data_IF_790565727517
#
_entry.id   IF_790565727517
#
_cell.length_a   1.000
_cell.length_b   1.000
_cell.length_c   1.000
_cell.angle_alpha   90.00
_cell.angle_beta   90.00
_cell.angle_gamma   90.00
#
_symmetry.space_group_name_H-M   'P 1'
#
loop_
_entity.id
_entity.type
_entity.pdbx_description
1 polymer ?
#
# COMPACT_ATOMS: atom_id res chain seq x y z
N UNK A 1 -19.54 35.91 24.59
CA UNK A 1 -18.67 35.37 24.15
C UNK A 1 -18.44 34.66 22.97
N UNK A 2 -17.97 35.61 22.24
CA UNK A 2 -18.00 34.81 20.51
C UNK A 2 -16.59 35.13 20.28
N UNK A 3 -15.93 33.67 20.28
CA UNK A 3 -15.01 32.78 19.96
C UNK A 3 -14.62 33.26 18.63
N UNK A 4 -14.03 33.76 17.84
CA UNK A 4 -13.89 34.02 16.29
C UNK A 4 -13.58 32.48 15.38
N UNK A 5 -13.56 32.49 14.25
CA UNK A 5 -13.42 30.87 13.85
C UNK A 5 -11.98 31.45 13.59
N UNK A 6 -11.88 29.99 13.49
CA UNK A 6 -9.87 29.78 13.67
C UNK A 6 -9.68 30.41 12.19
N UNK A 7 -8.51 31.10 11.93
CA UNK A 7 -7.94 31.86 10.84
C UNK A 7 -7.56 30.27 9.84
N UNK A 8 -8.22 30.09 8.23
CA UNK A 8 -7.88 29.37 7.93
C UNK A 8 -6.80 28.69 8.03
N UNK A 9 -6.27 27.46 7.77
CA UNK A 9 -5.32 26.60 8.13
C UNK A 9 -4.87 26.65 6.62
N UNK A 10 -3.91 26.78 6.08
CA UNK A 10 -3.12 26.75 4.86
C UNK A 10 -2.49 25.53 4.77
N UNK A 11 -3.40 24.53 3.89
CA UNK A 11 -3.23 23.54 4.06
C UNK A 11 -1.66 22.95 3.12
N UNK A 12 -1.67 23.96 2.22
CA UNK A 12 -0.31 23.68 1.10
C UNK A 12 1.11 23.84 2.12
N UNK A 13 0.97 25.15 2.83
CA UNK A 13 2.11 25.52 4.09
C UNK A 13 2.02 23.90 4.94
N UNK A 14 1.00 23.27 5.32
CA UNK A 14 0.90 22.00 6.38
C UNK A 14 1.92 21.19 5.60
N UNK A 15 1.36 20.90 4.60
CA UNK A 15 1.61 19.80 3.84
C UNK A 15 2.91 19.84 3.74
N UNK A 16 3.56 21.07 2.86
CA UNK A 16 5.30 21.36 2.92
C UNK A 16 6.18 21.03 3.99
N UNK A 17 5.17 21.27 5.28
CA UNK A 17 6.16 21.50 6.41
C UNK A 17 5.85 19.71 7.25
N UNK A 18 4.98 18.90 6.41
CA UNK A 18 5.25 17.78 6.69
C UNK A 18 6.29 17.15 6.26
N UNK A 19 6.13 17.52 4.37
CA UNK A 19 7.12 16.68 3.57
C UNK A 19 8.94 16.86 3.98
N UNK A 20 9.16 18.31 4.43
CA UNK A 20 10.68 19.03 5.25
C UNK A 20 10.25 17.94 6.14
N UNK A 21 9.93 17.87 7.22
CA UNK A 21 10.17 16.98 8.59
C UNK A 21 10.26 15.37 8.36
N UNK A 22 9.33 15.07 7.60
CA UNK A 22 9.79 13.28 6.91
C UNK A 22 11.29 13.27 6.26
N UNK A 23 11.73 14.46 5.57
CA UNK A 23 12.91 14.22 4.96
C UNK A 23 13.83 14.20 6.34
N UNK A 24 13.58 15.15 7.03
CA UNK A 24 14.44 15.63 8.08
C UNK A 24 15.09 14.27 9.33
N UNK A 25 13.96 13.70 9.40
CA UNK A 25 14.01 12.49 10.03
C UNK A 25 14.41 11.32 9.59
N UNK A 26 14.46 11.47 8.49
CA UNK A 26 15.10 10.05 7.15
C UNK A 26 14.22 9.36 6.41
N UNK A 27 13.32 9.71 6.30
CA UNK A 27 12.17 8.93 5.19
C UNK A 27 12.41 9.71 3.94
N UNK A 28 13.08 9.03 2.96
CA UNK A 28 13.54 9.09 1.52
C UNK A 28 11.94 9.11 0.61
N UNK A 29 11.39 9.27 0.66
CA UNK A 29 9.63 9.02 0.44
C UNK A 29 8.85 9.46 1.00
N UNK A 30 7.94 10.60 0.57
CA UNK A 30 6.68 11.09 1.18
C UNK A 30 5.74 11.45 0.68
N UNK A 31 4.49 10.83 0.57
CA UNK A 31 3.39 11.09 0.24
C UNK A 31 2.43 11.68 0.57
N UNK A 32 1.24 12.17 0.02
CA UNK A 32 0.24 12.68 1.22
C UNK A 32 -1.12 12.20 0.41
N UNK A 33 -1.93 11.77 0.53
CA UNK A 33 -3.11 11.50 -0.55
C UNK A 33 -4.89 11.94 0.13
N UNK A 34 -5.67 11.56 0.36
CA UNK A 34 -7.18 11.74 0.44
C UNK A 34 -7.58 10.51 1.27
N UNK A 35 -8.03 10.44 2.19
CA UNK A 35 -8.38 9.63 2.95
C UNK A 35 -10.07 9.21 2.98
N UNK A 36 -9.91 7.81 2.17
CA UNK A 36 -11.06 7.16 0.93
C UNK A 36 -10.84 5.54 0.80
N UNK A 37 -12.03 5.28 0.16
CA UNK A 37 -11.94 3.96 -0.03
C UNK A 37 -10.81 3.56 -0.64
N UNK A 38 -10.34 2.82 -0.58
CA UNK A 38 -9.21 2.51 -1.32
C UNK A 38 -9.81 1.46 -2.43
N UNK A 39 -8.88 2.16 -3.84
CA UNK A 39 -9.06 1.56 -5.13
C UNK A 39 -9.25 0.05 -5.31
N UNK A 40 -7.65 -0.32 -4.08
CA UNK A 40 -7.28 -1.88 -4.43
C UNK A 40 -8.01 -2.81 -3.38
N UNK A 41 -9.29 -2.18 -2.78
CA UNK A 41 -9.94 -2.91 -1.97
C UNK A 41 -10.57 -4.40 -2.16
N UNK A 42 -11.30 -4.29 -3.55
CA UNK A 42 -11.75 -5.17 -4.00
C UNK A 42 -11.29 -6.46 -4.46
N UNK A 43 -9.91 -6.18 -4.72
CA UNK A 43 -9.13 -7.07 -4.98
C UNK A 43 -8.34 -7.97 -3.99
N UNK A 44 -8.50 -7.22 -2.97
CA UNK A 44 -8.07 -7.69 -1.35
C UNK A 44 -8.95 -8.06 -1.15
N UNK A 45 -10.30 -7.94 -0.72
CA UNK A 45 -11.38 -8.80 -0.65
C UNK A 45 -11.27 -9.82 -1.54
N UNK A 46 -11.01 -10.09 -2.76
CA UNK A 46 -11.42 -11.62 -3.52
C UNK A 46 -10.41 -12.53 -3.07
N UNK A 47 -8.92 -11.51 -2.83
CA UNK A 47 -7.80 -12.09 -2.37
C UNK A 47 -8.01 -12.93 -1.03
N UNK A 48 -8.48 -12.95 -0.06
CA UNK A 48 -9.15 -13.28 0.76
C UNK A 48 -10.13 -14.17 0.98
N UNK A 49 -10.91 -13.71 0.38
CA UNK A 49 -12.23 -14.97 0.07
C UNK A 49 -11.67 -16.26 -0.88
N UNK A 50 -10.53 -16.11 -1.35
CA UNK A 50 -9.79 -17.31 -2.19
C UNK A 50 -8.70 -17.62 -1.41
N UNK A 51 -8.73 -17.87 -0.03
CA UNK A 51 -8.00 -18.13 1.02
C UNK A 51 -6.59 -18.09 0.83
N UNK A 52 -6.02 -16.82 0.27
CA UNK A 52 -4.54 -16.92 -0.16
C UNK A 52 -4.12 -15.84 1.19
N UNK A 53 -4.30 -15.58 2.49
CA UNK A 53 -4.07 -15.39 3.26
C UNK A 53 -3.08 -16.46 4.26
N UNK A 54 -3.40 -17.45 4.21
CA UNK A 54 -2.34 -18.57 4.46
C UNK A 54 -2.56 -18.37 5.76
N UNK A 55 -1.54 -18.04 7.00
CA UNK A 55 -1.86 -18.45 7.98
C UNK A 55 -2.13 -17.12 8.64
N UNK A 56 -1.72 -15.68 8.27
CA UNK A 56 -2.02 -14.65 8.17
C UNK A 56 -3.62 -13.90 8.72
N UNK A 57 -4.38 -14.61 9.26
CA UNK A 57 -5.66 -14.54 10.02
C UNK A 57 -6.13 -13.16 10.70
N UNK A 58 -5.01 -12.22 10.83
CA UNK A 58 -5.12 -11.03 11.64
C UNK A 58 -5.86 -10.25 10.30
N UNK A 59 -5.08 -10.51 9.04
CA UNK A 59 -6.02 -9.56 7.73
C UNK A 59 -7.35 -9.70 7.54
N UNK A 60 -7.87 -11.23 7.80
CA UNK A 60 -9.23 -11.19 7.66
C UNK A 60 -10.24 -10.85 8.98
N UNK A 61 -9.68 -10.76 10.05
CA UNK A 61 -10.08 -10.01 11.20
C UNK A 61 -10.86 -8.60 11.26
N UNK A 62 -9.41 -8.31 10.03
CA UNK A 62 -10.10 -6.23 10.06
C UNK A 62 -10.22 -6.29 8.63
N UNK A 63 -10.92 -6.83 8.17
CA UNK A 63 -11.39 -6.55 6.97
C UNK A 63 -12.14 -5.34 7.20
N UNK A 64 -13.06 -5.12 7.44
CA UNK A 64 -13.98 -3.94 7.47
C UNK A 64 -12.99 -3.05 7.59
N UNK A 65 -11.95 -2.70 9.13
CA UNK A 65 -11.18 -1.47 9.02
C UNK A 65 -10.36 -1.36 7.81
N UNK A 66 -9.94 -2.38 6.54
CA UNK A 66 -9.35 -1.36 5.78
C UNK A 66 -10.53 -0.63 4.20
N UNK A 67 -11.67 -0.97 4.85
CA UNK A 67 -13.04 -0.38 3.74
C UNK A 67 -12.61 0.96 3.55
N UNK A 68 -12.27 1.90 4.66
CA UNK A 68 -12.66 3.19 4.95
C UNK A 68 -11.70 3.90 6.18
N UNK A 69 -10.60 5.18 5.79
CA UNK A 69 -9.42 4.70 6.85
C UNK A 69 -9.96 5.02 8.58
N UNK A 70 -11.54 5.60 8.77
CA UNK A 70 -12.21 5.82 9.88
C UNK A 70 -12.83 4.58 10.32
N UNK A 71 -12.30 3.14 9.59
CA UNK A 71 -12.06 1.98 10.78
C UNK A 71 -11.18 2.24 11.60
N UNK A 72 -9.90 2.95 10.84
CA UNK A 72 -8.63 2.67 12.17
C UNK A 72 -8.86 4.31 13.10
N UNK A 73 -9.15 5.52 12.33
CA UNK A 73 -8.67 6.53 12.90
C UNK A 73 -10.00 7.49 12.08
N UNK A 74 -11.14 8.05 13.55
CA UNK A 74 -12.24 8.58 12.62
C UNK A 74 -11.97 10.15 12.28
N UNK A 75 -12.91 10.65 11.67
CA UNK A 75 -12.69 11.84 10.85
C UNK A 75 -11.07 12.11 10.35
N UNK A 76 -10.64 11.17 9.98
CA UNK A 76 -9.35 11.85 9.39
C UNK A 76 -9.60 11.80 7.74
N UNK A 77 -8.76 12.87 7.43
CA UNK A 77 -9.31 13.44 6.13
C UNK A 77 -8.09 12.99 4.94
N UNK A 78 -7.18 12.72 5.13
CA UNK A 78 -5.75 12.31 4.70
C UNK A 78 -5.01 11.69 5.09
N UNK A 79 -4.22 11.18 4.49
CA UNK A 79 -3.08 9.93 4.54
C UNK A 79 -2.05 10.61 4.24
N UNK A 80 -0.67 10.38 5.66
CA UNK A 80 0.69 10.33 5.21
C UNK A 80 1.18 9.62 5.07
N UNK A 81 1.78 9.13 3.99
CA UNK A 81 2.48 8.36 3.36
C UNK A 81 4.18 8.28 2.99
N UNK A 82 4.53 7.27 3.82
CA UNK A 82 6.31 7.48 4.20
C UNK A 82 6.87 6.28 4.01
N UNK A 83 8.20 6.30 3.13
CA UNK A 83 8.89 5.13 2.63
C UNK A 83 10.82 5.20 3.30
N UNK A 84 10.82 4.32 3.09
CA UNK A 84 12.54 3.68 3.57
C UNK A 84 13.18 3.09 2.99
N UNK A 85 14.25 3.24 2.41
CA UNK A 85 14.69 2.25 1.30
C UNK A 85 15.32 1.21 2.55
N UNK A 86 14.88 0.20 2.45
CA UNK A 86 15.34 -1.15 3.50
C UNK A 86 16.38 -1.61 2.65
N UNK A 87 17.71 -1.05 2.46
CA UNK A 87 18.81 -1.43 2.17
C UNK A 87 19.85 -1.69 3.16
N UNK A 88 20.49 -2.69 3.59
CA UNK A 88 21.04 -3.07 4.82
C UNK A 88 22.40 -2.70 4.23
N UNK A 89 23.10 -1.74 5.26
CA UNK A 89 24.85 -1.55 4.41
C UNK A 89 26.12 -2.65 4.68
N UNK A 90 25.09 -3.49 5.45
CA UNK A 90 25.74 -4.78 5.61
C UNK A 90 25.59 -5.75 4.44
N UNK A 91 24.83 -5.55 3.39
CA UNK A 91 24.66 -6.37 2.01
C UNK A 91 25.70 -6.62 1.46
N UNK A 92 26.43 -6.03 1.89
CA UNK A 92 28.05 -6.33 1.31
C UNK A 92 28.44 -7.31 0.78
N UNK A 93 28.08 -8.50 1.33
CA UNK A 93 28.22 -9.81 1.27
C UNK A 93 26.69 -10.78 0.99
N UNK A 94 26.33 -10.25 0.22
CA UNK A 94 25.68 -11.37 -0.62
C UNK A 94 26.96 -11.85 -1.40
N UNK A 95 27.17 -12.52 -1.36
CA UNK A 95 28.33 -13.44 -2.00
C UNK A 95 28.80 -13.53 -3.63
N UNK A 96 29.52 -13.28 -4.09
CA UNK A 96 29.89 -12.81 -5.33
C UNK A 96 28.73 -14.18 -6.03
N UNK A 97 27.92 -13.90 -7.07
CA UNK A 97 27.64 -15.06 -7.78
C UNK A 97 28.47 -15.63 -8.17
N UNK A 98 28.44 -16.85 -7.62
CA UNK A 98 29.34 -18.13 -8.37
C UNK A 98 28.57 -18.18 -9.83
N UNK A 99 28.86 -17.62 -10.91
CA UNK A 99 28.48 -18.35 -12.55
C UNK A 99 28.73 -19.63 -12.14
N UNK A 100 28.24 -20.69 -11.51
CA UNK A 100 27.64 -22.09 -12.14
C UNK A 100 27.64 -22.01 -13.58
N UNK A 101 28.47 -22.16 -14.42
CA UNK A 101 27.97 -22.55 -15.33
C UNK A 101 27.73 -24.15 -15.58
N UNK A 102 26.55 -23.56 -16.65
CA UNK A 102 25.73 -24.99 -16.98
C UNK A 102 25.15 -26.19 -16.46
N UNK A 103 23.48 -25.36 -16.03
CA UNK A 103 22.82 -26.67 -15.61
C UNK A 103 21.43 -26.03 -15.63
N UNK A 104 20.06 -26.56 -17.17
CA UNK A 104 19.25 -25.77 -16.79
C UNK A 104 17.84 -26.16 -15.81
N UNK A 105 18.24 -25.09 -15.14
CA UNK A 105 17.30 -25.31 -13.81
C UNK A 105 15.75 -24.39 -14.52
N UNK A 106 14.88 -25.01 -14.66
CA UNK A 106 13.68 -24.65 -15.04
C UNK A 106 13.36 -23.61 -13.86
N UNK A 107 13.22 -22.64 -14.45
CA UNK A 107 12.85 -21.20 -13.33
C UNK A 107 11.23 -21.73 -13.75
N UNK A 108 10.50 -21.72 -12.85
CA UNK A 108 9.20 -21.87 -13.09
C UNK A 108 8.98 -20.35 -12.19
N UNK A 109 8.11 -19.35 -13.27
CA UNK A 109 7.80 -18.39 -12.82
C UNK A 109 6.59 -17.97 -11.73
N UNK A 110 6.84 -16.96 -10.81
CA UNK A 110 5.52 -17.02 -10.11
C UNK A 110 4.45 -16.49 -10.97
N UNK A 111 3.10 -17.52 -10.94
CA UNK A 111 2.43 -17.02 -11.56
C UNK A 111 1.31 -15.57 -10.59
N UNK A 112 1.47 -14.92 -11.56
CA UNK A 112 0.49 -13.49 -11.15
C UNK A 112 -0.48 -13.90 -11.60
N UNK A 113 -1.43 -13.77 -11.04
CA UNK A 113 -2.93 -13.94 -10.98
C UNK A 113 -3.44 -13.08 -12.04
N UNK A 114 -3.96 -13.80 -12.92
CA UNK A 114 -4.38 -13.09 -14.17
C UNK A 114 -5.63 -12.48 -13.99
N UNK A 115 -5.99 -11.48 -13.94
CA UNK A 115 -7.62 -11.03 -13.45
C UNK A 115 -8.64 -11.96 -13.93
N UNK A 116 -9.84 -12.17 -13.26
CA UNK A 116 -10.77 -13.26 -14.00
C UNK A 116 -11.21 -12.67 -15.16
N UNK A 117 -11.71 -13.06 -16.82
CA UNK A 117 -12.46 -12.40 -17.61
C UNK A 117 -13.69 -12.53 -17.49
N UNK A 118 -14.08 -11.12 -17.48
CA UNK A 118 -15.69 -10.26 -17.96
C UNK A 118 -16.32 -11.65 -18.50
N UNK A 119 -17.65 -11.88 -18.00
CA UNK A 119 -18.49 -12.60 -18.76
C UNK A 119 -19.11 -12.06 -19.75
N UNK A 120 -18.58 -12.95 -21.03
CA UNK A 120 -19.50 -12.63 -22.16
C UNK A 120 -20.91 -12.26 -21.83
N UNK A 121 -21.39 -11.56 -22.59
CA UNK A 121 -22.71 -10.89 -22.89
C UNK A 121 -23.55 -11.53 -24.15
N UNK A 122 -24.07 -13.17 -23.90
CA UNK A 122 -24.39 -13.61 -24.68
C UNK A 122 -25.92 -13.03 -25.12
N UNK A 123 -25.91 -12.38 -26.50
CA UNK A 123 -26.81 -11.58 -27.14
C UNK A 123 -27.15 -12.79 -28.04
N UNK A 124 -28.90 -13.19 -27.56
CA UNK A 124 -29.60 -14.33 -28.71
C UNK A 124 -30.39 -13.71 -28.92
N UNK A 125 -30.24 -13.27 -30.47
CA UNK A 125 -31.27 -12.94 -31.52
C UNK A 125 -32.16 -13.86 -31.50
#
# INVERSE_FOLDING_TARGET
>A
MNSSPPSPVDRSAVSEAIRAEARRIGFELVGIAPAGRPESLDHFSNWLDSGFDGQMGYLSRRRDAYDHPDGVLPDSASLVMLGMLYRSADEASMGEASVEQDSPSTTIPARVAATPPEPAITTTF
#
